data_IF_157228524686
#
_entry.id   IF_157228524686
#
_cell.length_a   1.000
_cell.length_b   1.000
_cell.length_c   1.000
_cell.angle_alpha   90.00
_cell.angle_beta   90.00
_cell.angle_gamma   90.00
#
_symmetry.space_group_name_H-M   'P 1'
#
loop_
_entity.id
_entity.type
_entity.pdbx_description
1 polymer ?
#
# COMPACT_ATOMS: atom_id res chain seq x y z
N UNK A 1 -21.10 -9.69 -14.33
CA UNK A 1 -19.70 -9.83 -13.66
C UNK A 1 -19.12 -8.71 -12.70
N UNK A 2 -19.39 -8.93 -11.47
CA UNK A 2 -19.11 -8.02 -10.74
C UNK A 2 -17.68 -8.14 -10.41
N UNK A 3 -17.29 -7.05 -11.02
CA UNK A 3 -15.72 -6.51 -10.61
C UNK A 3 -15.72 -5.51 -8.84
N UNK A 4 -16.11 -6.39 -8.08
CA UNK A 4 -15.69 -5.55 -7.10
C UNK A 4 -13.83 -5.24 -7.55
N UNK A 5 -13.39 -4.08 -7.13
CA UNK A 5 -12.56 -3.05 -7.42
C UNK A 5 -12.01 -3.64 -5.95
N UNK A 6 -10.91 -5.11 -5.59
CA UNK A 6 -11.25 -5.60 -4.34
C UNK A 6 -9.57 -4.93 -4.10
N UNK A 7 -9.71 -4.35 -2.79
CA UNK A 7 -9.11 -3.29 -2.35
C UNK A 7 -7.61 -4.58 -1.84
N UNK A 8 -6.88 -4.89 -2.74
CA UNK A 8 -5.98 -6.38 -2.17
C UNK A 8 -4.90 -5.59 -2.34
N UNK A 9 -4.01 -6.48 -1.17
CA UNK A 9 -2.44 -6.02 -1.04
C UNK A 9 -0.92 -6.25 -2.29
N UNK A 10 -1.37 -6.41 -3.47
CA UNK A 10 -1.03 -6.08 -4.71
C UNK A 10 -0.78 -5.26 -5.07
N UNK A 11 -2.30 -4.78 -5.05
CA UNK A 11 -3.00 -3.07 -5.72
C UNK A 11 -2.43 -1.94 -4.66
N UNK A 12 -2.21 -2.31 -3.43
CA UNK A 12 -1.22 -1.90 -2.34
C UNK A 12 0.09 -1.32 -2.38
N UNK A 13 0.91 -2.59 -2.77
CA UNK A 13 1.92 -2.38 -2.65
C UNK A 13 2.28 -2.21 -4.32
N UNK A 14 1.60 -2.10 -5.18
CA UNK A 14 2.01 -1.24 -6.92
C UNK A 14 2.06 -0.34 -6.37
N UNK A 15 0.71 0.50 -5.66
CA UNK A 15 0.69 2.06 -5.61
C UNK A 15 2.04 3.22 -4.76
N UNK A 16 2.19 2.34 -4.07
CA UNK A 16 3.49 2.59 -2.94
C UNK A 16 4.43 2.75 -3.95
N UNK A 17 4.67 1.50 -5.02
CA UNK A 17 5.89 1.27 -6.21
C UNK A 17 5.61 2.76 -6.86
N UNK A 18 4.70 2.78 -7.06
CA UNK A 18 4.39 4.09 -8.14
C UNK A 18 4.47 5.37 -7.09
N UNK A 19 4.56 5.80 -6.06
CA UNK A 19 4.76 6.70 -5.35
C UNK A 19 6.02 6.71 -4.80
N UNK A 20 6.91 5.99 -4.88
CA UNK A 20 8.36 5.67 -4.41
C UNK A 20 9.22 6.07 -5.92
N UNK A 21 8.78 6.03 -7.09
CA UNK A 21 9.15 6.53 -8.27
C UNK A 21 8.61 7.87 -8.67
N UNK A 22 7.74 8.82 -8.10
CA UNK A 22 7.47 10.14 -7.84
C UNK A 22 8.17 10.55 -7.02
N UNK A 23 8.78 10.43 -5.91
CA UNK A 23 10.21 10.62 -5.19
C UNK A 23 10.91 10.64 -5.73
N UNK A 24 11.65 10.40 -6.99
CA UNK A 24 12.73 10.23 -7.35
C UNK A 24 12.55 10.93 -8.31
N UNK A 25 11.84 11.91 -9.27
CA UNK A 25 11.41 13.20 -9.93
C UNK A 25 12.05 14.00 -8.99
N UNK A 26 13.33 14.91 -9.84
CA UNK A 26 14.52 15.95 -9.77
C UNK A 26 13.70 16.85 -9.49
N UNK A 27 12.37 17.22 -10.03
CA UNK A 27 11.31 18.41 -9.96
C UNK A 27 10.74 18.50 -8.62
N UNK A 28 10.64 17.66 -8.04
CA UNK A 28 9.45 17.18 -6.95
C UNK A 28 9.91 18.37 -5.60
N UNK A 29 8.99 19.55 -5.14
CA UNK A 29 9.07 20.02 -4.36
C UNK A 29 9.36 19.76 -3.10
N UNK A 30 9.95 20.24 -1.91
CA UNK A 30 9.87 19.30 -0.73
C UNK A 30 8.58 19.47 -0.08
N UNK A 31 7.64 20.30 -0.07
CA UNK A 31 6.42 20.49 0.27
C UNK A 31 5.72 18.96 -0.07
N UNK A 32 6.05 18.81 -1.34
CA UNK A 32 5.10 18.00 -2.54
C UNK A 32 5.66 16.39 -2.03
N UNK A 33 7.04 16.44 -2.03
CA UNK A 33 7.25 14.79 -1.78
C UNK A 33 7.19 14.31 0.05
N UNK A 34 7.00 15.47 0.94
CA UNK A 34 6.47 15.19 1.88
C UNK A 34 5.15 14.63 2.16
N UNK A 35 4.44 15.17 1.47
CA UNK A 35 2.80 14.81 0.78
C UNK A 35 2.82 13.92 0.35
N UNK A 36 3.81 13.31 -0.67
CA UNK A 36 3.87 12.23 -1.34
C UNK A 36 4.65 10.74 -0.71
N UNK A 37 5.22 11.15 0.52
CA UNK A 37 5.67 10.15 0.76
C UNK A 37 4.67 9.62 2.21
N UNK A 38 3.93 10.57 2.55
CA UNK A 38 2.69 10.07 3.62
C UNK A 38 1.79 8.89 2.88
N UNK A 39 1.44 9.17 1.85
CA UNK A 39 0.48 8.74 1.28
C UNK A 39 0.95 7.17 0.98
N UNK A 40 2.13 7.33 0.33
CA UNK A 40 3.04 5.83 0.04
C UNK A 40 3.33 5.32 1.33
N UNK A 41 3.40 5.44 2.71
CA UNK A 41 3.40 5.27 3.98
C UNK A 41 1.78 4.85 4.21
N UNK A 42 0.79 5.27 4.20
CA UNK A 42 -0.51 4.50 4.40
C UNK A 42 -0.68 3.58 3.33
N UNK A 43 -0.21 3.54 2.13
CA UNK A 43 -0.79 2.40 1.48
C UNK A 43 0.10 0.99 2.20
N UNK A 44 1.58 1.58 2.70
CA UNK A 44 1.78 0.10 2.91
C UNK A 44 1.22 0.00 4.27
N UNK A 45 0.77 0.25 4.75
CA UNK A 45 0.17 0.18 6.11
C UNK A 45 -0.70 -0.39 6.26
N UNK A 46 -2.06 0.22 5.28
CA UNK A 46 -3.17 -0.88 4.85
C UNK A 46 -2.60 -2.29 4.28
N UNK A 47 -1.60 -2.38 3.03
CA UNK A 47 -0.67 -3.53 2.80
C UNK A 47 -0.56 -4.70 3.89
N UNK A 48 -0.13 -3.90 4.35
CA UNK A 48 0.53 -4.56 6.25
C UNK A 48 -0.74 -5.41 6.91
N UNK A 49 -1.58 -4.39 7.38
CA UNK A 49 -2.84 -4.70 7.79
C UNK A 49 -3.07 -5.99 7.28
N UNK A 50 -3.56 -5.90 5.82
CA UNK A 50 -4.15 -6.92 4.91
C UNK A 50 -3.65 -8.30 4.86
N UNK A 51 -2.04 -8.46 5.16
CA UNK A 51 -1.20 -9.55 6.00
C UNK A 51 -1.19 -10.03 7.30
N UNK A 52 -1.40 -9.45 8.12
CA UNK A 52 -1.59 -9.57 9.34
C UNK A 52 -3.11 -10.02 9.45
N UNK A 53 -3.84 -9.62 8.97
CA UNK A 53 -5.63 -10.25 8.55
C UNK A 53 -5.55 -11.98 8.20
N UNK A 54 -4.50 -11.88 7.06
CA UNK A 54 -4.33 -13.30 6.32
C UNK A 54 -3.79 -14.11 7.59
N UNK A 55 -2.86 -13.56 8.16
CA UNK A 55 -1.60 -14.38 8.88
C UNK A 55 -2.42 -14.96 9.96
N UNK A 56 -3.73 -13.92 10.64
CA UNK A 56 -4.18 -14.41 11.81
C UNK A 56 -5.33 -14.93 11.44
N UNK A 57 -5.77 -15.42 10.66
CA UNK A 57 -6.69 -16.39 9.69
C UNK A 57 -6.28 -17.78 9.81
N UNK A 58 -4.98 -17.72 8.70
CA UNK A 58 -4.53 -18.33 8.85
C UNK A 58 -4.05 -19.97 10.11
N UNK A 59 -3.73 -18.95 11.03
CA UNK A 59 -2.94 -19.25 12.20
C UNK A 59 -4.45 -20.18 13.42
N UNK A 60 -5.61 -19.23 13.20
CA UNK A 60 -7.05 -19.74 13.24
C UNK A 60 -7.38 -21.46 13.17
N UNK A 61 -7.46 -21.06 11.71
CA UNK A 61 -7.34 -22.63 10.95
C UNK A 61 -6.57 -23.68 11.11
N UNK A 62 -5.17 -23.18 11.58
CA UNK A 62 -4.33 -24.57 12.02
C UNK A 62 -4.62 -25.04 13.26
N UNK A 63 -5.41 -24.20 14.72
CA UNK A 63 -5.78 -24.96 15.59
C UNK A 63 -6.84 -25.84 15.61
#
# INVERSE_FOLDING_TARGET
MNEEKDINFENKIKSAKNILDKLIDPEITLQKSVNIYKDGMKELEEAQKLLDDAKFKYEEYVK
#
